data_IF_058863155219
#
_entry.id   IF_058863155219
#
_cell.length_a   1.000
_cell.length_b   1.000
_cell.length_c   1.000
_cell.angle_alpha   90.00
_cell.angle_beta   90.00
_cell.angle_gamma   90.00
#
_symmetry.space_group_name_H-M   'P 1'
#
loop_
_entity.id
_entity.type
_entity.pdbx_description
1 polymer ?
#
# COMPACT_ATOMS: atom_id res chain seq x y z
N UNK A 1 -7.32 9.56 -17.70
CA UNK A 1 -6.44 10.21 -16.92
C UNK A 1 -5.16 8.90 -16.51
N UNK A 2 -3.87 9.20 -16.13
CA UNK A 2 -2.80 8.14 -15.93
C UNK A 2 -2.55 8.67 -14.89
N UNK A 3 -3.36 7.11 -13.92
CA UNK A 3 -3.20 6.74 -12.38
C UNK A 3 -1.56 6.09 -12.50
N UNK A 4 -0.90 5.98 -13.01
CA UNK A 4 0.12 5.51 -13.49
C UNK A 4 1.53 6.60 -12.67
N UNK A 5 1.10 7.82 -13.20
CA UNK A 5 1.83 8.84 -12.94
C UNK A 5 2.23 9.23 -11.53
N UNK A 6 0.95 9.18 -10.55
CA UNK A 6 0.26 9.44 -9.20
C UNK A 6 1.58 8.70 -8.43
N UNK A 7 1.15 7.34 -8.39
CA UNK A 7 1.98 7.09 -7.62
C UNK A 7 3.36 6.87 -7.68
N UNK A 8 4.26 6.58 -8.98
CA UNK A 8 5.70 6.95 -9.01
C UNK A 8 5.79 8.15 -8.13
N UNK A 9 5.15 9.09 -8.09
CA UNK A 9 5.78 10.62 -7.79
C UNK A 9 5.73 10.39 -6.03
N UNK A 10 5.09 9.54 -5.36
CA UNK A 10 5.00 9.26 -4.22
C UNK A 10 5.86 8.08 -3.42
N UNK A 11 6.04 7.00 -4.40
CA UNK A 11 7.47 6.36 -4.34
C UNK A 11 8.37 6.85 -4.29
N UNK A 12 8.78 7.34 -5.33
CA UNK A 12 9.83 8.06 -5.35
C UNK A 12 10.21 9.38 -4.20
N UNK A 13 8.74 9.85 -3.66
CA UNK A 13 9.03 10.87 -2.05
C UNK A 13 9.35 9.64 -0.61
N UNK A 14 8.82 8.43 -0.85
CA UNK A 14 9.22 6.97 -0.03
C UNK A 14 10.66 6.98 0.09
N UNK A 15 11.16 6.85 -1.05
CA UNK A 15 13.02 6.40 -1.41
C UNK A 15 13.50 8.03 -0.96
N UNK A 16 13.56 8.65 -1.62
CA UNK A 16 14.08 10.17 -0.55
C UNK A 16 14.04 10.11 0.55
N UNK A 17 12.74 10.37 1.24
CA UNK A 17 12.97 10.72 2.14
C UNK A 17 13.38 9.41 3.26
N UNK A 18 13.51 8.45 2.80
CA UNK A 18 14.25 6.70 3.27
C UNK A 18 15.58 7.36 3.32
N UNK A 19 16.23 8.26 2.80
CA UNK A 19 18.00 8.10 2.40
C UNK A 19 18.56 6.75 1.35
N UNK A 20 17.65 6.06 0.62
CA UNK A 20 17.88 5.06 0.27
C UNK A 20 19.18 4.67 -0.07
N UNK A 21 19.61 5.65 -0.80
CA UNK A 21 20.95 5.55 -1.83
C UNK A 21 22.09 5.42 -0.64
N UNK A 22 22.06 6.34 0.76
CA UNK A 22 22.87 5.56 1.88
C UNK A 22 23.15 3.96 1.78
N UNK A 23 22.37 3.47 1.72
CA UNK A 23 22.20 1.76 1.93
C UNK A 23 22.50 0.94 0.54
N UNK A 24 23.06 -0.06 1.45
CA UNK A 24 23.55 -1.22 0.13
C UNK A 24 22.42 -1.86 -1.18
N UNK A 25 22.37 -2.38 -1.98
CA UNK A 25 21.84 -2.69 -3.02
C UNK A 25 20.71 -3.69 -2.11
N UNK A 26 21.03 -4.65 -1.24
CA UNK A 26 20.71 -5.77 -0.38
C UNK A 26 19.90 -4.87 0.56
N UNK A 27 20.13 -3.89 1.26
CA UNK A 27 19.50 -3.70 2.76
C UNK A 27 18.10 -2.59 1.66
N UNK A 28 18.38 -2.17 0.67
CA UNK A 28 17.47 -1.37 -0.28
C UNK A 28 16.19 -2.13 -0.80
N UNK A 29 16.60 -3.53 -1.44
CA UNK A 29 15.77 -4.40 -1.15
C UNK A 29 14.97 -4.77 0.08
N UNK A 30 15.70 -4.88 1.17
CA UNK A 30 14.86 -5.16 2.28
C UNK A 30 13.82 -4.35 3.02
N UNK A 31 14.68 -2.78 2.48
CA UNK A 31 13.52 -1.97 3.02
C UNK A 31 12.25 -2.16 2.16
N UNK A 32 12.70 -2.18 0.85
CA UNK A 32 11.62 -1.88 -0.03
C UNK A 32 10.33 -3.21 0.04
N UNK A 33 10.61 -4.72 0.18
CA UNK A 33 10.38 -5.47 0.46
C UNK A 33 9.52 -5.40 1.70
N UNK A 34 10.13 -4.43 3.21
CA UNK A 34 9.24 -3.99 4.45
C UNK A 34 8.12 -3.53 3.85
N UNK A 35 8.68 -2.47 3.27
CA UNK A 35 7.56 -1.43 2.58
C UNK A 35 5.88 -1.74 1.87
N UNK A 36 6.49 -3.25 0.61
CA UNK A 36 5.61 -3.52 0.15
C UNK A 36 4.58 -3.98 1.26
N UNK A 37 5.29 -4.95 2.10
CA UNK A 37 4.62 -5.35 3.01
C UNK A 37 3.28 -4.52 3.76
N UNK A 38 4.11 -3.77 4.21
CA UNK A 38 3.47 -2.89 5.55
C UNK A 38 1.95 -1.96 4.49
N UNK A 39 2.30 -1.59 3.07
CA UNK A 39 1.59 -0.95 2.35
C UNK A 39 0.55 -2.08 1.85
N UNK A 40 0.59 -3.18 1.71
CA UNK A 40 -0.61 -4.06 1.50
C UNK A 40 -1.26 -4.09 2.55
N UNK A 41 -0.78 -4.54 3.74
CA UNK A 41 -1.46 -4.38 4.99
C UNK A 41 -2.45 -3.46 5.17
N UNK A 42 -2.09 -2.12 5.07
CA UNK A 42 -2.99 -1.02 5.16
C UNK A 42 -3.90 -0.73 3.92
N UNK A 43 -3.68 -1.38 2.49
CA UNK A 43 -4.01 -1.22 1.73
C UNK A 43 -5.46 -1.82 1.63
N UNK A 44 -5.04 -3.65 2.06
CA UNK A 44 -6.33 -4.87 2.28
C UNK A 44 -7.15 -4.03 3.43
N UNK A 45 -6.44 -3.49 4.73
CA UNK A 45 -7.62 -2.72 5.58
C UNK A 45 -7.91 -1.91 5.18
N UNK A 46 -8.12 -0.64 4.47
CA UNK A 46 -9.05 0.08 3.78
C UNK A 46 -10.18 -0.59 2.67
N UNK A 47 -9.51 -1.58 1.86
CA UNK A 47 -10.30 -2.14 1.06
C UNK A 47 -11.48 -2.80 2.22
N UNK A 48 -10.92 -3.52 3.16
CA UNK A 48 -11.72 -4.42 4.00
C UNK A 48 -13.40 -3.29 4.52
N UNK A 49 -12.74 -2.29 4.97
CA UNK A 49 -12.94 -0.77 5.55
C UNK A 49 -14.70 -0.55 4.43
N UNK A 50 -13.74 -0.07 3.35
CA UNK A 50 -14.90 0.39 2.41
C UNK A 50 -16.12 -0.84 1.49
N UNK A 51 -15.88 -1.90 2.05
CA UNK A 51 -16.41 -3.01 1.39
C UNK A 51 -17.61 -2.71 2.48
N UNK A 52 -19.24 -3.14 1.84
CA UNK A 52 -20.12 -3.28 2.78
C UNK A 52 -19.93 -4.57 3.74
N UNK A 53 -21.17 -5.03 4.71
CA UNK A 53 -20.97 -6.25 5.19
C UNK A 53 -21.00 -7.44 4.26
N UNK A 54 -21.95 -7.02 3.50
CA UNK A 54 -22.24 -8.24 2.14
C UNK A 54 -21.41 -8.52 1.56
N UNK A 55 -20.84 -7.41 1.27
CA UNK A 55 -19.05 -7.86 0.32
C UNK A 55 -18.28 -8.40 1.09
N UNK A 56 -18.04 -7.98 2.51
CA UNK A 56 -16.79 -8.52 3.25
C UNK A 56 -17.22 -10.03 3.47
N UNK A 57 -18.66 -10.48 3.24
CA UNK A 57 -18.73 -12.13 3.75
C UNK A 57 -18.21 -12.83 2.53
N UNK A 58 -18.66 -12.04 1.18
CA UNK A 58 -18.19 -12.51 0.06
C UNK A 58 -16.60 -12.62 -0.16
N UNK A 59 -15.74 -11.66 0.04
CA UNK A 59 -14.62 -11.11 -0.02
C UNK A 59 -13.67 -12.18 0.91
N UNK A 60 -14.22 -12.47 2.19
CA UNK A 60 -13.89 -13.94 3.41
C UNK A 60 -14.31 -14.94 2.32
N UNK A 61 -14.83 -15.62 2.09
CA UNK A 61 -15.80 -16.85 1.08
C UNK A 61 -14.68 -16.97 0.19
N UNK A 62 -13.96 -15.73 -0.79
CA UNK A 62 -13.01 -15.78 -1.78
C UNK A 62 -11.95 -15.65 -1.48
N UNK A 63 -11.25 -15.28 -0.07
CA UNK A 63 -9.59 -15.75 0.69
C UNK A 63 -9.89 -17.60 0.63
N UNK A 64 -10.89 -18.18 1.03
CA UNK A 64 -10.59 -19.28 1.68
C UNK A 64 -10.33 -20.24 0.69
N UNK A 65 -10.67 -19.70 -0.86
CA UNK A 65 -10.17 -20.61 -1.80
C UNK A 65 -8.97 -20.29 -2.55
N UNK A 66 -8.60 -20.97 -3.20
CA UNK A 66 -7.20 -20.82 -3.98
C UNK A 66 -7.04 -20.08 -4.70
N UNK A 67 -7.76 -18.80 -4.63
CA UNK A 67 -7.81 -17.55 -6.04
C UNK A 67 -6.38 -16.70 -5.99
N UNK A 68 -6.67 -16.99 -7.78
CA UNK A 68 -5.82 -15.90 -8.05
C UNK A 68 -5.72 -14.43 -7.83
N UNK A 69 -4.45 -13.52 -7.92
CA UNK A 69 -4.18 -12.34 -7.33
C UNK A 69 -4.82 -11.87 -8.36
N UNK A 70 -4.69 -11.92 -9.84
CA UNK A 70 -6.09 -11.07 -10.68
C UNK A 70 -7.27 -10.73 -10.14
N UNK A 71 -7.92 -11.94 -9.79
CA UNK A 71 -9.38 -12.58 -9.98
C UNK A 71 -9.50 -11.49 -8.22
N UNK A 72 -8.56 -11.73 -7.77
CA UNK A 72 -9.31 -11.06 -5.98
C UNK A 72 -8.92 -9.07 -6.05
N UNK A 73 -8.04 -8.86 -7.03
CA UNK A 73 -8.10 -7.18 -7.36
C UNK A 73 -8.95 -7.36 -8.40
N UNK A 74 -9.46 -7.76 -9.22
CA UNK A 74 -10.77 -7.55 -9.52
C UNK A 74 -12.52 -7.15 -8.94
N UNK A 75 -12.13 -8.52 -7.91
CA UNK A 75 -13.20 -8.48 -6.94
C UNK A 75 -13.13 -7.34 -5.97
N UNK A 76 -11.84 -6.79 -5.48
CA UNK A 76 -11.42 -5.08 -5.13
C UNK A 76 -12.54 -4.36 -5.94
N UNK A 77 -11.79 -3.64 -7.28
CA UNK A 77 -12.05 -2.45 -8.56
C UNK A 77 -13.83 -2.69 -8.24
N UNK A 78 -13.89 -3.64 -8.48
CA UNK A 78 -15.23 -3.69 -8.46
C UNK A 78 -16.40 -3.27 -7.12
N UNK A 79 -16.23 -3.62 -6.46
CA UNK A 79 -16.54 -3.79 -4.88
C UNK A 79 -16.24 -2.38 -3.99
N UNK A 80 -14.75 -1.98 -4.41
CA UNK A 80 -14.37 -0.71 -3.41
C UNK A 80 -14.52 0.64 -4.61
N UNK A 81 -15.07 0.97 -4.37
CA UNK A 81 -16.07 2.84 -4.98
C UNK A 81 -14.65 3.62 -4.91
N UNK A 82 -13.19 3.55 -4.48
CA UNK A 82 -12.46 4.60 -4.67
C UNK A 82 -11.08 3.83 -3.75
N UNK A 83 -10.95 2.70 -5.04
CA UNK A 83 -9.36 1.97 -4.91
C UNK A 83 -8.54 2.80 -4.75
N UNK A 84 -8.28 3.74 -5.57
CA UNK A 84 -6.86 4.89 -6.17
C UNK A 84 -6.92 5.81 -4.86
N UNK A 85 -8.33 6.54 -4.51
CA UNK A 85 -8.19 7.38 -3.21
C UNK A 85 -7.78 6.38 -1.95
N UNK A 86 -8.27 5.41 -1.76
CA UNK A 86 -7.42 4.28 -0.50
C UNK A 86 -5.94 4.38 -0.63
N UNK A 87 -5.21 4.02 -2.20
CA UNK A 87 -4.37 3.57 -2.21
C UNK A 87 -3.11 5.10 -2.28
N UNK A 88 -3.73 5.91 -2.39
CA UNK A 88 -3.04 7.20 -2.13
C UNK A 88 -3.27 7.81 -0.69
N UNK A 89 -3.94 7.52 -0.13
CA UNK A 89 -4.39 7.69 1.33
C UNK A 89 -3.27 7.05 2.15
N UNK A 90 -3.45 5.51 1.78
CA UNK A 90 -2.12 4.49 2.57
C UNK A 90 -1.00 5.09 2.76
N UNK A 91 -0.36 5.50 1.21
CA UNK A 91 0.84 5.94 0.81
C UNK A 91 1.15 7.40 1.35
N UNK A 92 0.34 8.41 1.66
CA UNK A 92 0.52 9.58 1.97
C UNK A 92 0.72 9.69 3.90
N UNK A 93 -0.27 8.50 4.39
CA UNK A 93 0.10 8.61 5.69
C UNK A 93 1.28 7.80 5.94
N UNK A 94 1.92 6.49 5.66
CA UNK A 94 3.28 5.68 5.73
C UNK A 94 3.91 6.83 5.00
N UNK A 95 4.33 7.70 4.13
CA UNK A 95 5.30 8.69 4.00
C UNK A 95 5.59 9.75 5.20
N UNK A 96 4.52 9.83 5.41
CA UNK A 96 4.43 10.95 6.74
C UNK A 96 4.94 10.34 8.14
N UNK A 97 4.59 8.96 8.37
CA UNK A 97 5.25 8.32 9.82
C UNK A 97 6.63 8.19 9.21
N UNK A 98 7.16 7.53 7.87
CA UNK A 98 8.49 7.54 7.65
C UNK A 98 9.24 8.92 8.14
N UNK A 99 8.53 10.55 7.88
CA UNK A 99 9.20 11.65 8.11
C UNK A 99 9.38 11.69 9.61
N UNK A 100 8.19 11.58 10.14
CA UNK A 100 8.33 11.65 11.52
C UNK A 100 9.51 10.61 12.33
N UNK A 101 9.67 9.72 11.72
CA UNK A 101 10.86 8.51 12.27
C UNK A 101 12.31 8.87 11.75
N UNK A 102 12.40 9.57 11.00
CA UNK A 102 13.70 10.26 10.15
C UNK A 102 14.05 11.62 10.74
N UNK A 103 13.11 12.27 11.70
CA UNK A 103 13.01 13.70 12.14
C UNK A 103 13.93 13.00 13.98
N UNK A 104 13.00 11.98 14.45
CA UNK A 104 13.51 11.37 15.94
C UNK A 104 14.58 10.80 16.13
N UNK A 105 15.50 10.69 14.84
CA UNK A 105 16.75 9.73 15.36
C UNK A 105 17.97 11.11 15.43
N UNK A 106 17.67 12.64 15.56
CA UNK A 106 18.71 13.43 15.20
C UNK A 106 18.92 13.65 16.77
N UNK A 107 18.53 12.93 17.63
CA UNK A 107 18.70 13.30 19.23
C UNK A 107 19.38 12.51 20.13
#
# INVERSE_FOLDING_TARGET
MNTHSSYSSLIDMVVSTSHMEEYTPQQQEQLLDRFSAILFEDLMMRFILHMSSSVRTEFYSLLDQDISEKKLMSFIQKHVQDVDGATKEALEDFTQEISTLSEHEVH
#
